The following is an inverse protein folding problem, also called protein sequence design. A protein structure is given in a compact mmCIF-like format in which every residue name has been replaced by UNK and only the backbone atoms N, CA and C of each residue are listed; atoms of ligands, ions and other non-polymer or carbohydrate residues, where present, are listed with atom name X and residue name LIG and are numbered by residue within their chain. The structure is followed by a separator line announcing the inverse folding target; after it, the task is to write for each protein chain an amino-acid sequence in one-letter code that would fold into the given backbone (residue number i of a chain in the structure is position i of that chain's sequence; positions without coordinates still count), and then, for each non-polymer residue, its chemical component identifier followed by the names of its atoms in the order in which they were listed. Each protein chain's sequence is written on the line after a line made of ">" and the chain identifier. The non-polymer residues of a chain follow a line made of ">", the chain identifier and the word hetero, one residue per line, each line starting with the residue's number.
data_IF_939066488253
#
_entry.id   IF_939066488253
#
_cell.length_a   1.000
_cell.length_b   1.000
_cell.length_c   1.000
_cell.angle_alpha   90.00
_cell.angle_beta   90.00
_cell.angle_gamma   90.00
#
_symmetry.space_group_name_H-M   'P 1'
#
loop_
_entity.id
_entity.type
_entity.pdbx_description
1 polymer ?
#
# COMPACT_ATOMS: atom_id res chain seq x y z
N UNK A 1 1.58 -21.91 4.81
CA UNK A 1 1.14 -21.03 5.03
C UNK A 1 0.91 -19.75 4.25
N UNK A 2 2.23 -19.74 3.28
CA UNK A 2 2.67 -18.79 2.21
C UNK A 2 1.42 -18.16 1.20
N UNK A 3 0.60 -18.74 0.32
CA UNK A 3 -0.35 -18.67 0.10
C UNK A 3 -1.40 -17.47 0.49
N UNK A 4 -1.40 -18.14 2.00
CA UNK A 4 -2.98 -17.26 2.33
C UNK A 4 -2.05 -15.59 3.39
N UNK A 5 -0.57 -15.38 2.93
CA UNK A 5 0.54 -14.38 3.23
C UNK A 5 -0.39 -13.59 2.05
N UNK A 6 0.20 -14.21 0.72
CA UNK A 6 -0.10 -13.65 -0.79
C UNK A 6 -1.38 -13.30 -0.50
N UNK A 7 -2.26 -13.34 -0.65
CA UNK A 7 -3.80 -13.64 -0.05
C UNK A 7 -4.37 -12.16 0.74
N UNK A 8 -3.59 -11.72 1.91
CA UNK A 8 -3.82 -11.10 2.61
C UNK A 8 -3.13 -9.66 2.05
N UNK A 9 -1.56 -9.99 1.50
CA UNK A 9 -1.16 -8.70 0.63
C UNK A 9 -1.62 -8.39 -0.03
N UNK A 10 -2.38 -8.95 -1.11
CA UNK A 10 -3.27 -8.62 -2.29
C UNK A 10 -4.38 -7.74 -1.53
N UNK A 11 -5.01 -8.29 -0.54
CA UNK A 11 -5.81 -7.50 -0.09
C UNK A 11 -5.94 -6.04 0.68
N UNK A 12 -4.39 -6.06 1.46
CA UNK A 12 -3.83 -4.91 1.48
C UNK A 12 -3.87 -4.19 0.42
N UNK A 13 -2.88 -4.16 -0.80
CA UNK A 13 -3.60 -3.74 -1.89
C UNK A 13 -4.43 -3.25 -2.41
N UNK A 14 -5.07 -3.61 -2.43
CA UNK A 14 -6.44 -3.82 -2.86
C UNK A 14 -7.21 -2.84 -2.21
N UNK A 15 -7.14 -2.56 -0.72
CA UNK A 15 -7.46 -1.50 0.39
C UNK A 15 -7.02 0.09 0.53
N UNK A 16 -5.66 -0.55 -0.19
CA UNK A 16 -5.34 0.92 -0.19
C UNK A 16 -5.31 1.89 -1.50
N UNK A 17 -5.77 1.15 -2.85
CA UNK A 17 -6.21 1.41 -3.67
C UNK A 17 -7.71 1.69 -4.05
N UNK A 18 -8.39 1.50 -3.12
CA UNK A 18 -9.85 1.63 -3.10
C UNK A 18 -9.71 3.09 -1.57
N UNK A 19 -8.80 3.46 -1.00
CA UNK A 19 -8.86 4.67 -0.17
C UNK A 19 -7.75 5.69 -0.78
N UNK A 20 -6.98 5.17 -2.02
CA UNK A 20 -6.57 6.88 -2.94
C UNK A 20 -7.86 7.28 -3.97
N UNK A 21 -8.54 5.90 -4.64
CA UNK A 21 -9.77 6.50 -4.89
C UNK A 21 -10.63 7.15 -4.34
N UNK A 22 -11.01 6.84 -3.13
CA UNK A 22 -11.29 7.70 -2.70
C UNK A 22 -11.20 9.24 -1.44
N UNK A 23 -9.77 9.19 -1.49
CA UNK A 23 -9.33 10.30 -1.49
C UNK A 23 -9.22 11.27 -2.99
N UNK A 24 -8.88 10.87 -3.86
CA UNK A 24 -9.24 11.70 -5.28
C UNK A 24 -10.85 11.99 -5.24
N UNK A 25 -11.42 10.92 -5.21
CA UNK A 25 -12.90 11.77 -5.42
C UNK A 25 -13.03 13.29 -4.04
N UNK A 26 -12.37 12.81 -3.13
CA UNK A 26 -12.97 13.72 -2.00
C UNK A 26 -12.35 15.35 -2.46
N UNK A 27 -11.26 15.03 -3.39
CA UNK A 27 -10.30 16.20 -3.34
C UNK A 27 -10.96 17.13 -4.34
N UNK A 28 -12.06 16.47 -5.16
CA UNK A 28 -13.31 17.38 -6.13
C UNK A 28 -14.18 17.94 -5.26
N UNK A 29 -14.97 17.37 -3.70
CA UNK A 29 -15.73 17.97 -3.16
C UNK A 29 -15.55 18.59 -2.31
N UNK A 30 -14.35 18.78 -1.18
CA UNK A 30 -14.45 19.78 -0.29
C UNK A 30 -13.37 19.37 0.62
N UNK A 31 -12.76 20.19 1.48
CA UNK A 31 -11.32 20.21 1.99
C UNK A 31 -11.65 19.48 3.40
N UNK A 32 -12.82 19.30 3.93
CA UNK A 32 -13.34 18.22 5.23
C UNK A 32 -13.50 17.14 4.68
N UNK A 33 -13.92 16.93 3.42
CA UNK A 33 -14.32 14.94 2.87
C UNK A 33 -12.17 14.43 2.52
N UNK A 34 -11.80 15.78 1.95
CA UNK A 34 -10.77 15.13 1.73
C UNK A 34 -9.37 14.87 2.83
N UNK A 35 -9.62 15.61 3.59
CA UNK A 35 -8.69 15.78 5.01
C UNK A 35 -9.54 14.35 6.04
N UNK A 36 -10.68 14.33 5.76
CA UNK A 36 -10.81 12.67 6.06
C UNK A 36 -10.32 11.30 5.47
N UNK A 37 -10.33 11.62 4.32
CA UNK A 37 -9.70 10.63 3.02
C UNK A 37 -8.26 10.60 3.17
N UNK A 38 -7.12 11.48 3.56
CA UNK A 38 -5.98 11.74 3.57
C UNK A 38 -5.94 10.76 5.29
N UNK A 39 -6.50 11.24 5.99
CA UNK A 39 -6.52 10.42 7.87
C UNK A 39 -6.95 8.87 7.28
N UNK A 40 -7.77 8.60 6.97
CA UNK A 40 -7.50 7.12 6.48
C UNK A 40 -6.91 6.65 6.07
N UNK A 41 -6.59 6.89 4.76
CA UNK A 41 -5.26 6.43 3.98
C UNK A 41 -4.06 6.11 5.38
N UNK A 42 -3.55 7.26 5.89
CA UNK A 42 -2.84 7.38 6.58
C UNK A 42 -2.73 6.45 8.04
N UNK A 43 -3.75 6.41 8.43
CA UNK A 43 -4.26 5.46 9.53
C UNK A 43 -4.39 4.12 8.75
N UNK A 44 -4.72 3.20 7.92
CA UNK A 44 -4.61 2.27 7.33
C UNK A 44 -2.82 1.93 7.28
N UNK A 45 -2.26 2.38 6.74
CA UNK A 45 -0.64 2.25 6.27
C UNK A 45 -0.37 2.19 7.60
N UNK A 46 -0.39 3.17 8.63
CA UNK A 46 0.32 2.97 9.83
C UNK A 46 -0.27 1.61 10.69
N UNK A 47 -1.84 1.19 10.52
CA UNK A 47 -1.99 -0.23 11.32
C UNK A 47 -1.75 -1.29 10.44
N UNK A 48 -1.24 -0.93 9.26
CA UNK A 48 -0.30 -2.65 7.76
C UNK A 48 0.96 -2.61 8.89
N UNK A 49 1.40 -1.82 9.95
CA UNK A 49 3.09 -1.89 10.17
C UNK A 49 3.11 -2.89 11.19
N UNK A 50 1.97 -3.13 12.50
CA UNK A 50 1.83 -4.53 12.84
C UNK A 50 1.89 -5.60 12.43
N UNK A 51 1.22 -6.14 10.94
CA UNK A 51 1.22 -6.97 10.89
C UNK A 51 3.36 -7.33 9.84
N UNK A 52 3.41 -6.66 9.42
CA UNK A 52 4.74 -6.70 8.56
C UNK A 52 6.17 -7.08 9.45
N UNK A 53 6.16 -6.61 10.90
CA UNK A 53 7.31 -7.26 11.71
C UNK A 53 6.80 -8.83 12.20
N UNK A 54 5.61 -9.28 11.95
CA UNK A 54 5.62 -10.24 12.08
C UNK A 54 5.93 -11.49 10.97
N UNK A 55 5.51 -11.08 9.77
CA UNK A 55 6.21 -11.87 8.28
C UNK A 55 7.34 -12.12 8.10
N UNK A 56 8.14 -10.68 8.27
CA UNK A 56 9.42 -10.57 8.69
C UNK A 56 10.35 -11.77 9.26
N UNK A 57 10.16 -12.01 10.11
CA UNK A 57 10.54 -12.99 10.87
C UNK A 57 10.61 -14.74 10.61
N UNK A 58 9.28 -14.59 10.31
CA UNK A 58 8.70 -15.76 9.71
C UNK A 58 9.07 -16.27 8.38
N UNK A 59 9.26 -15.22 7.27
CA UNK A 59 9.86 -15.54 6.27
C UNK A 59 11.17 -16.13 5.63
N UNK A 60 12.12 -15.87 6.87
CA UNK A 60 13.62 -16.64 6.24
C UNK A 60 13.57 -18.16 6.86
N UNK A 61 12.64 -18.83 5.85
CA UNK A 61 12.84 -20.15 5.44
C UNK A 61 13.52 -20.36 4.30
N UNK A 62 14.20 -21.87 4.23
CA UNK A 62 15.15 -22.17 3.00
C UNK A 62 14.01 -22.74 1.87
N UNK A 63 12.96 -22.24 2.27
CA UNK A 63 12.06 -22.50 0.27
C UNK A 63 11.08 -22.01 -0.29
N UNK A 64 11.49 -20.21 -0.24
CA UNK A 64 10.83 -19.53 -1.15
C UNK A 64 11.36 -19.64 -2.23
N UNK A 65 11.05 -19.33 -3.92
CA UNK A 65 11.40 -19.48 -4.59
C UNK A 65 11.96 -18.17 -4.91
N UNK A 66 13.27 -17.95 -6.05
CA UNK A 66 13.16 -16.17 -6.04
C UNK A 66 12.49 -15.20 -6.64
N UNK A 67 11.50 -15.96 -7.40
CA UNK A 67 10.51 -15.03 -7.81
C UNK A 67 9.62 -14.12 -6.42
N UNK A 68 9.23 -15.38 -5.35
CA UNK A 68 8.28 -15.13 -4.69
C UNK A 68 8.97 -14.06 -3.23
N UNK A 69 10.23 -14.17 -3.00
CA UNK A 69 10.92 -13.49 -2.33
C UNK A 69 11.33 -12.00 -3.39
N UNK A 70 11.75 -11.71 -4.18
CA UNK A 70 11.26 -10.44 -5.38
C UNK A 70 10.10 -9.86 -4.44
N UNK A 71 8.95 -10.33 -5.15
CA UNK A 71 7.34 -10.16 -4.59
C UNK A 71 7.23 -9.25 -3.28
N UNK A 72 7.97 -10.49 -2.29
CA UNK A 72 7.80 -9.99 -0.86
C UNK A 72 8.67 -9.04 -0.30
N UNK A 73 9.83 -9.10 -1.64
CA UNK A 73 10.57 -7.47 -0.75
C UNK A 73 10.18 -6.15 -1.87
N UNK A 74 9.42 -6.63 -2.67
CA UNK A 74 8.85 -5.31 -3.45
C UNK A 74 7.69 -4.76 -2.78
N UNK A 75 6.71 -5.56 -2.14
CA UNK A 75 5.86 -5.22 -1.49
C UNK A 75 6.33 -4.85 -0.06
N UNK A 76 7.25 -5.39 0.59
CA UNK A 76 8.00 -4.39 1.92
C UNK A 76 8.67 -2.89 1.44
N UNK A 77 8.95 -2.67 0.14
CA UNK A 77 9.44 -1.45 -0.37
C UNK A 77 8.57 -0.52 -0.39
N UNK A 78 7.39 -0.88 -0.99
CA UNK A 78 6.29 0.07 -1.25
C UNK A 78 5.66 0.30 0.21
N UNK A 79 5.44 -0.93 0.72
CA UNK A 79 4.77 -0.21 2.02
C UNK A 79 6.01 0.76 3.38
N UNK A 80 7.11 0.64 2.92
CA UNK A 80 8.00 1.47 3.86
C UNK A 80 7.67 2.59 3.11
N UNK A 81 7.70 2.48 1.72
CA UNK A 81 8.29 4.09 1.31
C UNK A 81 6.44 4.64 1.39
N UNK A 82 5.62 4.18 1.58
CA UNK A 82 4.33 4.85 1.56
C UNK A 82 4.23 5.46 3.15
N UNK A 83 4.68 4.53 4.13
CA UNK A 83 4.84 5.01 5.49
C UNK A 83 5.89 6.24 5.73
N UNK A 84 6.75 6.26 5.08
CA UNK A 84 8.16 7.43 5.43
C UNK A 84 7.41 8.98 4.83
N UNK A 85 6.65 8.37 3.86
CA UNK A 85 6.05 9.76 3.03
C UNK A 85 4.30 9.28 3.15
N UNK A 86 4.10 9.61 3.98
CA UNK A 86 2.57 9.93 4.42
C UNK A 86 1.43 11.14 3.68
N UNK A 87 0.40 11.03 3.35
CA UNK A 87 -0.19 11.44 2.68
C UNK A 87 -0.03 12.70 3.19
N UNK A 88 0.56 13.98 2.51
CA UNK A 88 0.67 15.42 3.16
C UNK A 88 -0.85 16.12 2.99
N UNK A 89 -0.54 17.49 3.59
CA UNK A 89 -1.88 18.09 3.88
C UNK A 89 -2.15 19.41 2.39
N UNK A 90 -3.19 19.49 2.42
CA UNK A 90 -3.39 20.11 0.84
C UNK A 90 -2.89 21.79 0.19
N UNK A 91 -1.94 21.60 1.07
CA UNK A 91 -1.16 23.11 0.79
C UNK A 91 -0.27 23.18 -0.75
N UNK A 92 -0.24 22.40 -1.24
CA UNK A 92 0.75 22.28 -2.02
C UNK A 92 0.20 21.96 -3.50
N UNK A 93 -0.99 21.84 -3.77
CA UNK A 93 -1.05 21.62 -5.21
C UNK A 93 -0.81 20.35 -5.88
N UNK A 94 0.14 19.52 -5.54
CA UNK A 94 0.52 18.27 -6.18
C UNK A 94 0.02 17.13 -5.74
N UNK A 95 -0.90 17.20 -4.97
CA UNK A 95 -2.02 16.02 -4.22
C UNK A 95 -2.12 14.97 -5.16
N UNK A 96 -3.01 15.66 -6.18
CA UNK A 96 -3.51 14.76 -7.28
C UNK A 96 -2.40 13.78 -8.03
N UNK A 97 -1.40 14.80 -8.11
CA UNK A 97 0.15 14.20 -8.69
C UNK A 97 0.80 13.07 -8.18
N UNK A 98 0.92 13.45 -6.89
CA UNK A 98 1.48 12.17 -5.66
C UNK A 98 0.63 11.28 -5.53
N UNK A 99 -1.33 11.25 -5.56
CA UNK A 99 -2.07 10.20 -5.28
C UNK A 99 -2.15 9.53 -6.82
N UNK A 100 -1.85 9.68 -7.22
CA UNK A 100 -1.52 9.24 -8.99
C UNK A 100 -0.47 8.29 -8.63
N UNK A 101 0.60 8.37 -9.06
CA UNK A 101 2.58 7.83 -8.31
C UNK A 101 1.83 6.93 -7.10
N UNK A 102 1.06 6.97 -6.53
CA UNK A 102 1.26 5.82 -5.36
C UNK A 102 -0.36 4.86 -5.89
N UNK A 103 -0.89 5.22 -6.84
CA UNK A 103 -1.79 4.31 -7.47
C UNK A 103 -1.42 3.29 -7.94
N UNK A 104 -0.15 4.10 -8.94
CA UNK A 104 0.82 3.24 -10.00
C UNK A 104 1.23 2.42 -9.77
N UNK A 105 2.53 3.12 -8.44
CA UNK A 105 3.10 1.89 -7.39
C UNK A 105 2.27 0.62 -7.21
N UNK A 106 1.63 0.92 -6.23
CA UNK A 106 0.19 0.28 -6.02
C UNK A 106 0.27 -1.11 -6.88
N UNK A 107 -0.78 -0.40 -7.46
CA UNK A 107 -1.11 -1.32 -8.97
C UNK A 107 0.06 -1.83 -9.14
N UNK A 108 1.28 -1.62 -10.13
CA UNK A 108 2.73 -2.41 -10.37
C UNK A 108 2.62 -3.67 -9.26
N UNK A 109 2.65 -3.40 -8.11
CA UNK A 109 2.99 -4.52 -6.77
C UNK A 109 1.86 -5.45 -6.99
N UNK A 110 0.61 -4.86 -6.82
CA UNK A 110 -0.33 -5.82 -6.68
C UNK A 110 -0.63 -6.82 -8.41
N UNK A 111 0.06 -6.49 -9.09
CA UNK A 111 -0.03 -7.31 -10.16
C UNK A 111 1.25 -7.71 -10.74
N UNK A 112 2.25 -7.50 -9.69
CA UNK A 112 4.01 -8.78 -9.42
C UNK A 112 3.31 -9.77 -8.82
N UNK A 113 2.14 -9.05 -7.70
CA UNK A 113 1.80 -10.58 -6.75
C UNK A 113 0.98 -11.27 -7.43
N UNK A 114 -0.05 -10.85 -7.82
CA UNK A 114 -1.43 -11.61 -8.57
C UNK A 114 -0.87 -12.58 -10.00
N UNK A 115 0.29 -11.82 -10.58
CA UNK A 115 0.66 -13.13 -11.75
C UNK A 115 1.68 -13.64 -11.47
N UNK A 116 1.76 -14.75 -10.07
CA UNK A 116 2.64 -15.34 -9.18
C UNK A 116 1.58 -16.60 -8.66
N UNK A 117 0.67 -16.12 -9.06
CA UNK A 117 -0.72 -17.42 -8.21
C UNK A 117 -1.07 -17.95 -9.50
#
# INVERSE_FOLDING_TARGET
>A
MHYKTLIYDQHILIQLLILLEKAKYYYFMDIAHLSLGIKDYNNFINHCRAHFKHNQINSISSHCSDSQTYCFEQYNELMTHLKQIPLQNFKNGNLIVDLQERQNHIYKVYNQINNYQ
#
